data_IF_989907411889
#
_entry.id   IF_989907411889
#
_cell.length_a   1.000
_cell.length_b   1.000
_cell.length_c   1.000
_cell.angle_alpha   90.00
_cell.angle_beta   90.00
_cell.angle_gamma   90.00
#
_symmetry.space_group_name_H-M   'P 1'
#
loop_
_entity.id
_entity.type
_entity.pdbx_description
1 polymer ?
#
# COMPACT_ATOMS: atom_id res chain seq x y z
N UNK A 1 -19.40 15.86 -17.37
CA UNK A 1 -18.24 16.01 -16.79
C UNK A 1 -17.52 14.81 -16.94
N UNK A 2 -16.32 15.10 -17.89
CA UNK A 2 -15.53 13.62 -18.11
C UNK A 2 -14.12 13.44 -16.82
N UNK A 3 -13.82 12.23 -16.94
CA UNK A 3 -13.04 11.74 -15.95
C UNK A 3 -11.64 12.35 -16.29
N UNK A 4 -11.33 12.71 -17.55
CA UNK A 4 -10.18 13.42 -18.11
C UNK A 4 -10.11 14.82 -17.62
N UNK A 5 -11.24 16.00 -18.07
CA UNK A 5 -11.62 16.92 -17.58
C UNK A 5 -10.65 17.36 -15.80
N UNK A 6 -11.37 16.46 -15.14
CA UNK A 6 -10.83 16.32 -13.30
C UNK A 6 -9.90 16.05 -12.96
N UNK A 7 -9.15 14.97 -13.82
CA UNK A 7 -7.96 14.46 -13.69
C UNK A 7 -6.89 15.71 -13.90
N UNK A 8 -6.85 16.50 -14.79
CA UNK A 8 -6.76 17.88 -15.88
C UNK A 8 -6.17 18.70 -14.53
N UNK A 9 -7.50 18.81 -13.67
CA UNK A 9 -7.34 19.84 -12.38
C UNK A 9 -6.10 19.67 -11.33
N UNK A 10 -6.05 17.91 -10.87
CA UNK A 10 -5.34 17.56 -9.78
C UNK A 10 -3.78 17.27 -10.34
N UNK A 11 -2.91 18.32 -9.50
CA UNK A 11 -1.20 18.69 -9.94
C UNK A 11 -1.23 16.83 -10.04
N UNK A 12 -0.12 16.34 -11.01
CA UNK A 12 0.30 14.80 -11.32
C UNK A 12 1.06 14.72 -9.73
N UNK A 13 1.99 15.66 -9.28
CA UNK A 13 2.25 15.12 -8.03
C UNK A 13 1.46 14.70 -6.84
N UNK A 14 0.56 14.72 -6.99
CA UNK A 14 -0.50 14.85 -5.76
C UNK A 14 -1.22 13.08 -6.16
N UNK A 15 -1.34 13.09 -7.50
CA UNK A 15 -1.66 11.49 -8.32
C UNK A 15 -0.35 10.48 -7.57
N UNK A 16 0.63 11.04 -8.13
CA UNK A 16 2.21 10.00 -7.74
C UNK A 16 1.74 9.36 -6.20
N UNK A 17 1.70 10.24 -5.39
CA UNK A 17 2.18 9.38 -3.62
C UNK A 17 0.85 8.48 -3.84
N UNK A 18 -0.49 8.64 -4.08
CA UNK A 18 -2.09 8.32 -3.81
C UNK A 18 -1.56 6.53 -4.72
N UNK A 19 -1.15 6.64 -6.05
CA UNK A 19 -0.75 5.45 -6.74
C UNK A 19 0.18 4.86 -6.06
N UNK A 20 1.14 5.17 -6.15
CA UNK A 20 2.25 4.61 -5.02
C UNK A 20 2.01 3.57 -4.13
N UNK A 21 0.89 4.41 -3.34
CA UNK A 21 0.21 3.90 -2.10
C UNK A 21 -0.66 2.42 -1.88
N UNK A 22 -1.46 3.02 -3.32
CA UNK A 22 -2.34 1.63 -3.49
C UNK A 22 -1.89 0.96 -3.90
N UNK A 23 -0.84 0.24 -4.89
CA UNK A 23 0.30 -0.41 -5.27
C UNK A 23 0.80 -1.00 -4.56
N UNK A 24 1.32 -0.32 -3.36
CA UNK A 24 1.76 -0.87 -2.36
C UNK A 24 1.16 -2.06 -1.41
N UNK A 25 -0.46 -1.61 -1.50
CA UNK A 25 -1.06 -2.37 -0.97
C UNK A 25 -2.02 -3.49 -1.65
N UNK A 26 -1.80 -3.54 -3.24
CA UNK A 26 -2.18 -4.21 -3.65
C UNK A 26 -1.13 -5.32 -3.67
N UNK A 27 0.03 -5.11 -4.02
CA UNK A 27 1.24 -6.58 -3.43
C UNK A 27 1.39 -6.93 -2.10
N UNK A 28 0.46 -6.59 -1.41
CA UNK A 28 0.50 -7.19 0.37
C UNK A 28 -0.38 -7.61 0.17
N UNK A 29 -2.26 -7.60 -0.34
CA UNK A 29 -2.68 -8.03 -1.22
C UNK A 29 -2.57 -9.80 -1.55
N UNK A 30 -2.26 -9.21 -2.42
CA UNK A 30 -1.27 -10.31 -3.85
C UNK A 30 -1.09 -11.92 -3.18
N UNK A 31 0.19 -10.96 -1.64
CA UNK A 31 0.78 -11.90 -1.19
C UNK A 31 -0.11 -13.06 0.03
N UNK A 32 -1.21 -12.78 -0.08
CA UNK A 32 -2.25 -13.69 1.00
C UNK A 32 -2.18 -12.51 2.63
N UNK A 33 -1.95 -11.12 2.41
CA UNK A 33 -2.03 -10.53 3.66
C UNK A 33 -3.60 -10.21 4.15
N UNK A 34 -3.63 -10.30 5.45
CA UNK A 34 -4.95 -9.90 5.63
C UNK A 34 -5.07 -8.24 6.38
N UNK A 35 -6.20 -7.60 6.54
CA UNK A 35 -6.29 -6.30 6.31
C UNK A 35 -5.89 -5.29 7.86
N UNK A 36 -5.65 -6.79 8.45
CA UNK A 36 -5.13 -6.13 10.48
C UNK A 36 -3.57 -6.01 9.90
N UNK A 37 -2.65 -7.29 9.30
CA UNK A 37 -1.82 -7.57 9.28
C UNK A 37 -1.13 -6.09 8.12
N UNK A 38 -2.00 -5.77 7.10
CA UNK A 38 -1.45 -4.69 6.03
C UNK A 38 -1.30 -3.28 6.77
N UNK A 39 -2.21 -2.80 7.48
CA UNK A 39 -2.41 -2.11 8.52
C UNK A 39 -1.41 -1.55 9.26
N UNK A 40 -1.16 -3.16 9.92
CA UNK A 40 0.22 -2.97 10.83
C UNK A 40 1.78 -2.50 9.86
N UNK A 41 1.58 -3.38 9.27
CA UNK A 41 2.94 -3.14 7.93
C UNK A 41 2.69 -1.39 7.73
N UNK A 42 1.58 -1.60 6.98
CA UNK A 42 1.79 0.27 7.04
C UNK A 42 2.37 1.27 8.29
N UNK A 43 2.13 0.88 9.35
CA UNK A 43 2.14 1.62 10.61
C UNK A 43 3.48 1.12 11.18
N UNK A 44 4.58 0.16 10.85
CA UNK A 44 5.60 0.02 11.11
C UNK A 44 6.96 0.36 9.71
N UNK A 45 6.27 0.05 8.45
CA UNK A 45 7.01 0.15 7.47
C UNK A 45 7.05 1.54 6.89
N UNK A 46 6.42 2.62 7.47
CA UNK A 46 6.57 4.17 6.95
C UNK A 46 7.54 4.45 6.24
N UNK A 47 7.26 4.52 5.34
CA UNK A 47 8.58 4.97 3.92
C UNK A 47 9.36 3.87 2.99
N UNK A 48 9.24 2.75 3.67
CA UNK A 48 9.75 1.64 2.58
C UNK A 48 8.67 1.68 1.82
N UNK A 49 9.01 1.91 0.45
CA UNK A 49 7.46 1.56 -0.62
C UNK A 49 7.58 0.19 -1.17
N UNK A 50 8.60 -0.50 -0.97
CA UNK A 50 8.62 -1.62 -0.83
C UNK A 50 8.76 -2.91 -0.23
N UNK A 51 7.73 -4.13 0.07
CA UNK A 51 8.05 -4.72 0.90
C UNK A 51 9.19 -5.93 1.45
N UNK A 52 9.71 -5.67 1.96
CA UNK A 52 10.64 -6.85 2.06
C UNK A 52 9.90 -8.30 2.21
N UNK A 53 10.78 -9.26 1.65
CA UNK A 53 10.49 -10.78 1.74
C UNK A 53 10.29 -11.26 3.30
N UNK A 54 11.00 -10.83 3.92
CA UNK A 54 11.08 -10.87 5.07
C UNK A 54 9.61 -10.51 6.46
N UNK A 55 8.97 -10.05 5.81
CA UNK A 55 8.26 -9.16 6.38
C UNK A 55 6.67 -10.32 6.31
N UNK A 56 6.46 -11.10 5.44
CA UNK A 56 5.64 -12.22 5.22
C UNK A 56 5.91 -12.95 6.55
N UNK A 57 6.98 -13.45 6.86
CA UNK A 57 7.25 -13.85 7.83
C UNK A 57 7.44 -14.03 9.42
N UNK A 58 7.28 -12.18 9.39
CA UNK A 58 7.08 -11.53 10.58
C UNK A 58 5.58 -11.73 10.73
N UNK A 59 5.06 -11.11 9.97
CA UNK A 59 3.75 -11.34 9.76
C UNK A 59 2.40 -12.58 10.53
N UNK A 60 3.15 -13.87 9.84
CA UNK A 60 2.99 -14.86 10.09
C UNK A 60 3.57 -15.24 11.50
N UNK A 61 4.56 -14.90 12.16
CA UNK A 61 4.73 -15.24 13.06
C UNK A 61 4.28 -14.16 14.45
N UNK A 62 3.56 -13.25 13.61
CA UNK A 62 3.15 -11.94 14.98
C UNK A 62 1.69 -12.37 15.16
N UNK A 63 0.83 -13.75 14.69
CA UNK A 63 -0.16 -13.75 14.71
C UNK A 63 -1.44 -12.68 14.98
N UNK A 64 -0.91 -11.60 14.08
CA UNK A 64 -1.92 -10.42 14.09
C UNK A 64 -3.40 -10.88 13.55
N UNK A 65 -4.40 -11.13 14.56
CA UNK A 65 -5.77 -11.08 14.31
C UNK A 65 -6.37 -10.22 13.87
#
# INVERSE_FOLDING_TARGET
>A
RNTLEVLELVPLLSIHPSFNHSMWFMDVYARGINGSQASWAAHKYKGHRILPESILNELLDKNIT
#
